data_IF_767189449103
#
_entry.id   IF_767189449103
#
_cell.length_a   1.000
_cell.length_b   1.000
_cell.length_c   1.000
_cell.angle_alpha   90.00
_cell.angle_beta   90.00
_cell.angle_gamma   90.00
#
_symmetry.space_group_name_H-M   'P 1'
#
loop_
_entity.id
_entity.type
_entity.pdbx_description
1 polymer ?
#
# COMPACT_ATOMS: atom_id res chain seq x y z
N UNK A 1 -2.82 1.74 -39.76
CA UNK A 1 -3.38 1.44 -38.06
C UNK A 1 -3.12 2.20 -36.68
N UNK A 2 -3.76 2.58 -36.10
CA UNK A 2 -3.73 3.23 -35.32
C UNK A 2 -4.74 3.27 -34.31
N UNK A 3 -3.76 3.01 -32.97
CA UNK A 3 -4.73 2.72 -31.72
C UNK A 3 -4.49 4.04 -31.13
N UNK A 4 -6.38 3.86 -30.81
CA UNK A 4 -7.34 5.34 -30.05
C UNK A 4 -6.06 5.90 -29.23
N UNK A 5 -6.56 6.93 -29.48
CA UNK A 5 -5.88 7.99 -27.94
C UNK A 5 -6.21 7.35 -26.28
N UNK A 6 -7.84 6.61 -26.80
CA UNK A 6 -8.34 6.35 -25.57
C UNK A 6 -7.21 5.15 -25.06
N UNK A 7 -6.89 4.07 -25.64
CA UNK A 7 -5.47 3.64 -25.22
C UNK A 7 -4.48 3.78 -24.31
N UNK A 8 -4.25 5.24 -24.63
CA UNK A 8 -3.26 6.32 -23.94
C UNK A 8 -3.76 6.35 -22.50
N UNK A 9 -4.87 6.23 -22.37
CA UNK A 9 -5.62 6.72 -20.79
C UNK A 9 -5.40 5.73 -19.89
N UNK A 10 -5.59 4.30 -20.11
CA UNK A 10 -5.43 2.99 -19.63
C UNK A 10 -3.86 3.19 -19.22
N UNK A 11 -3.01 3.61 -19.56
CA UNK A 11 -1.75 3.90 -18.69
C UNK A 11 -1.52 4.73 -17.25
N UNK A 12 -2.38 5.89 -16.98
CA UNK A 12 -2.82 6.06 -16.16
C UNK A 12 -3.55 5.11 -14.86
N UNK A 13 -4.38 4.49 -14.95
CA UNK A 13 -4.79 3.79 -13.97
C UNK A 13 -3.79 2.53 -13.43
N UNK A 14 -2.81 2.68 -13.83
CA UNK A 14 -2.06 1.45 -12.88
C UNK A 14 -1.29 2.27 -12.26
N UNK A 15 -1.11 3.81 -12.82
CA UNK A 15 0.00 4.45 -11.72
C UNK A 15 -1.25 5.05 -10.43
N UNK A 16 -2.28 5.09 -10.29
CA UNK A 16 -3.61 5.53 -9.60
C UNK A 16 -3.63 4.42 -8.83
N UNK A 17 -3.67 3.49 -9.14
CA UNK A 17 -3.39 1.61 -8.48
C UNK A 17 -2.24 2.04 -7.14
N UNK A 18 -1.06 1.81 -7.89
CA UNK A 18 -0.15 1.67 -7.08
C UNK A 18 0.21 3.31 -5.69
N UNK A 19 -0.34 3.94 -6.31
CA UNK A 19 -0.24 5.42 -5.56
C UNK A 19 -1.60 4.90 -4.55
N UNK A 20 -2.81 4.63 -4.79
CA UNK A 20 -3.63 3.93 -3.85
C UNK A 20 -3.06 3.31 -2.64
N UNK A 21 -2.18 1.62 -3.10
CA UNK A 21 -2.01 0.92 -2.52
C UNK A 21 -0.46 0.99 -1.79
N UNK A 22 0.34 2.32 -1.79
CA UNK A 22 1.23 3.17 -1.05
C UNK A 22 0.67 3.83 0.30
N UNK A 23 -0.56 4.75 -0.14
CA UNK A 23 -1.82 5.10 0.33
C UNK A 23 -1.82 4.24 1.65
N UNK A 24 -2.42 3.26 1.14
CA UNK A 24 -3.55 2.55 2.43
C UNK A 24 -2.47 1.45 2.93
N UNK A 25 -1.12 1.53 2.61
CA UNK A 25 -0.03 0.32 3.24
C UNK A 25 0.60 1.46 4.42
N UNK A 26 0.30 3.10 4.45
CA UNK A 26 1.20 3.64 5.36
C UNK A 26 0.38 3.94 6.41
N UNK A 27 -1.34 4.28 5.85
CA UNK A 27 -2.17 4.36 6.71
C UNK A 27 -2.49 2.66 8.01
N UNK A 28 -2.50 1.87 6.90
CA UNK A 28 -2.16 -0.01 8.10
C UNK A 28 -1.15 0.44 8.91
N UNK A 29 0.13 0.87 8.14
CA UNK A 29 0.87 0.52 9.49
C UNK A 29 0.92 1.49 10.30
N UNK A 30 0.43 2.92 10.20
CA UNK A 30 0.04 4.23 11.13
C UNK A 30 -0.71 3.34 12.65
N UNK A 31 -1.83 2.55 11.56
CA UNK A 31 -2.92 1.82 12.72
C UNK A 31 -2.26 0.51 13.50
N UNK A 32 -1.07 0.21 13.23
CA UNK A 32 -0.56 -0.58 14.48
C UNK A 32 0.81 0.19 14.56
N UNK A 33 0.94 1.35 14.74
CA UNK A 33 1.91 2.13 15.37
C UNK A 33 3.56 2.22 14.69
N UNK A 34 3.41 1.97 13.69
CA UNK A 34 4.49 1.43 12.64
C UNK A 34 4.89 3.12 11.78
N UNK A 35 6.02 3.30 11.73
CA UNK A 35 6.37 4.49 10.84
C UNK A 35 6.66 4.16 9.59
N UNK A 36 6.40 5.47 8.74
CA UNK A 36 6.18 5.53 6.97
C UNK A 36 7.20 4.39 6.18
N UNK A 37 8.23 4.62 6.60
CA UNK A 37 9.51 3.54 6.38
C UNK A 37 8.90 1.85 6.50
N UNK A 38 8.95 1.69 7.73
CA UNK A 38 8.06 0.25 7.44
C UNK A 38 6.82 -0.04 6.36
N UNK A 39 5.95 0.65 6.74
CA UNK A 39 4.93 0.44 6.37
C UNK A 39 5.09 0.61 4.43
N UNK A 40 6.18 1.30 3.92
CA UNK A 40 6.57 1.39 2.80
C UNK A 40 7.12 0.25 2.31
N UNK A 41 8.37 -0.24 3.19
CA UNK A 41 8.83 -1.17 2.40
C UNK A 41 8.64 -2.67 3.04
N UNK A 42 7.79 -2.69 4.15
CA UNK A 42 7.00 -4.57 4.45
C UNK A 42 5.95 -4.12 4.31
N UNK A 43 5.20 -2.87 3.88
CA UNK A 43 3.44 -3.62 3.74
C UNK A 43 3.00 -3.05 2.27
N UNK A 44 3.91 -2.51 1.50
CA UNK A 44 4.28 -2.26 0.01
C UNK A 44 4.94 -2.90 -0.18
N UNK A 45 6.05 -3.21 -0.18
CA UNK A 45 7.35 -3.89 -1.36
C UNK A 45 7.70 -4.93 -1.01
N UNK A 46 7.04 -5.53 0.43
CA UNK A 46 6.90 -6.72 0.58
C UNK A 46 6.19 -7.24 1.77
N UNK A 47 4.83 -6.97 1.37
CA UNK A 47 3.96 -7.69 2.12
C UNK A 47 3.57 -8.63 2.79
N UNK A 48 4.10 -9.74 2.19
CA UNK A 48 4.07 -11.47 2.15
C UNK A 48 4.65 -10.89 4.12
N UNK A 49 5.20 -10.51 4.01
CA UNK A 49 6.78 -10.54 5.37
C UNK A 49 5.93 -9.27 6.11
N UNK A 50 5.34 -8.00 5.71
CA UNK A 50 5.08 -7.09 6.99
C UNK A 50 3.50 -7.80 7.14
N UNK A 51 2.76 -7.95 7.05
CA UNK A 51 1.63 -8.42 7.41
C UNK A 51 1.60 -9.72 8.23
N UNK A 52 2.77 -10.54 8.30
CA UNK A 52 3.36 -11.87 8.89
C UNK A 52 3.73 -10.93 10.16
N UNK A 53 4.69 -9.82 9.97
CA UNK A 53 5.16 -9.19 11.16
C UNK A 53 3.61 -8.67 12.46
N UNK A 54 2.97 -8.42 11.08
CA UNK A 54 2.14 -7.12 11.79
C UNK A 54 0.71 -8.66 12.39
N UNK A 55 1.02 -9.18 12.09
CA UNK A 55 -0.21 -10.03 12.74
C UNK A 55 0.14 -11.33 13.43
N UNK A 56 1.34 -11.90 13.70
CA UNK A 56 2.12 -12.42 14.13
C UNK A 56 3.09 -11.82 15.72
N UNK A 57 3.04 -10.38 15.45
CA UNK A 57 3.96 -9.54 16.24
C UNK A 57 2.57 -9.50 17.13
N UNK A 58 3.59 -8.56 18.39
CA UNK A 58 2.77 -7.89 19.68
C UNK A 58 2.27 -6.45 19.31
N UNK A 59 1.98 -5.76 17.14
CA UNK A 59 1.49 -5.10 17.28
C UNK A 59 -0.14 -4.94 17.02
N UNK A 60 -0.88 -4.18 17.61
CA UNK A 60 -2.43 -4.17 18.29
C UNK A 60 -2.68 -2.72 17.50
N UNK A 61 -3.60 -3.51 16.54
CA UNK A 61 -4.65 -2.75 15.65
C UNK A 61 -5.23 -1.47 16.57
N UNK A 62 -5.11 0.06 16.23
CA UNK A 62 -5.34 1.24 17.08
C UNK A 62 -6.56 1.56 15.92
N UNK A 63 -7.61 1.00 16.68
CA UNK A 63 -9.31 1.90 15.55
C UNK A 63 -9.16 3.45 15.92
N UNK A 64 -9.44 4.36 15.19
CA UNK A 64 -9.58 5.80 15.39
C UNK A 64 -10.54 6.20 16.48
N UNK A 65 -10.28 6.64 17.07
CA UNK A 65 -11.32 7.30 17.84
C UNK A 65 -12.64 8.40 16.97
#
# INVERSE_FOLDING_TARGET
AGYSAWLGLLYFVPIANVVLAIIVAIKVGERFGKGGAFSFFLLFLLPFIGYLILGFGDARYTKRA
#
